data_IF_267406931574
#
_entry.id   IF_267406931574
#
_cell.length_a   1.000
_cell.length_b   1.000
_cell.length_c   1.000
_cell.angle_alpha   90.00
_cell.angle_beta   90.00
_cell.angle_gamma   90.00
#
_symmetry.space_group_name_H-M   'P 1'
#
loop_
_entity.id
_entity.type
_entity.pdbx_description
1 polymer ?
#
# COMPACT_ATOMS: atom_id res chain seq x y z
N UNK A 1 23.49 -11.92 -5.35
CA UNK A 1 23.37 -10.86 -4.38
C UNK A 1 22.85 -9.87 -3.94
N UNK A 2 21.81 -9.70 -5.14
CA UNK A 2 20.65 -8.58 -5.20
C UNK A 2 19.14 -8.83 -4.74
N UNK A 3 19.35 -10.26 -4.15
CA UNK A 3 17.77 -10.82 -4.12
C UNK A 3 17.25 -10.67 -2.74
N UNK A 4 18.43 -11.00 -1.77
CA UNK A 4 18.91 -10.85 -0.46
C UNK A 4 18.36 -9.64 0.25
N UNK A 5 19.04 -8.93 -0.73
CA UNK A 5 18.69 -7.07 0.01
C UNK A 5 17.34 -6.52 -0.46
N UNK A 6 16.71 -6.91 -1.11
CA UNK A 6 15.40 -6.99 -0.94
C UNK A 6 14.58 -7.84 -0.29
N UNK A 7 15.01 -8.58 0.21
CA UNK A 7 14.01 -9.34 1.03
C UNK A 7 14.08 -8.74 2.26
N UNK A 8 15.16 -8.08 2.74
CA UNK A 8 15.70 -7.39 3.81
C UNK A 8 15.14 -6.04 3.99
N UNK A 9 14.98 -5.15 3.04
CA UNK A 9 14.46 -3.85 3.06
C UNK A 9 13.32 -4.05 3.15
N UNK A 10 12.61 -5.03 2.23
CA UNK A 10 10.80 -5.50 2.67
C UNK A 10 10.28 -5.49 4.19
N UNK A 11 10.90 -6.70 4.74
CA UNK A 11 10.78 -6.74 6.17
C UNK A 11 11.06 -5.57 7.13
N UNK A 12 12.21 -4.50 6.78
CA UNK A 12 11.94 -3.46 7.77
C UNK A 12 11.23 -2.07 7.38
N UNK A 13 10.95 -2.58 6.23
CA UNK A 13 9.72 -1.19 5.41
C UNK A 13 8.23 -2.04 6.51
N UNK A 14 8.42 -3.20 6.32
CA UNK A 14 6.81 -3.91 6.94
C UNK A 14 6.94 -3.59 8.70
N UNK A 15 8.12 -3.19 9.25
CA UNK A 15 8.15 -3.17 10.89
C UNK A 15 7.71 -1.48 11.05
N UNK A 16 8.22 -0.61 10.19
CA UNK A 16 7.90 1.12 9.90
C UNK A 16 6.13 1.35 9.37
N UNK A 17 5.47 0.30 8.89
CA UNK A 17 4.45 0.65 8.69
C UNK A 17 3.56 0.12 9.61
N UNK A 18 3.77 -0.61 10.54
CA UNK A 18 2.99 -0.87 11.89
C UNK A 18 3.14 0.18 12.83
N UNK A 19 4.13 1.12 13.21
CA UNK A 19 4.21 2.21 14.00
C UNK A 19 3.54 3.23 13.49
N UNK A 20 3.46 3.87 11.72
CA UNK A 20 2.21 4.62 11.37
C UNK A 20 0.93 4.43 11.97
N UNK A 21 0.39 2.81 11.74
CA UNK A 21 -0.67 2.89 11.92
C UNK A 21 -1.50 3.06 13.48
N UNK A 22 -0.45 2.80 13.96
CA UNK A 22 -0.65 3.15 15.85
C UNK A 22 -1.03 4.69 15.81
N UNK A 23 -0.23 6.04 15.26
CA UNK A 23 -0.91 7.12 14.89
C UNK A 23 -2.33 7.43 14.29
N UNK A 24 -3.01 6.74 13.08
CA UNK A 24 -3.74 6.87 12.62
C UNK A 24 -5.25 6.44 13.65
N UNK A 25 -5.43 7.17 14.34
CA UNK A 25 -6.38 6.75 15.43
C UNK A 25 -6.78 8.33 15.64
N UNK A 26 -7.38 9.37 14.60
CA UNK A 26 -8.58 10.10 14.88
C UNK A 26 -9.26 10.79 13.14
N UNK A 27 -10.47 10.72 13.50
CA UNK A 27 -11.26 11.20 11.66
C UNK A 27 -11.32 11.01 11.26
N UNK A 28 -10.24 10.65 10.04
CA UNK A 28 -10.20 10.71 8.69
C UNK A 28 -9.45 8.95 8.13
N UNK A 29 -9.40 8.13 9.67
CA UNK A 29 -8.10 6.82 8.83
C UNK A 29 -8.75 5.84 8.13
N UNK A 30 -10.41 5.89 7.68
CA UNK A 30 -10.81 4.69 7.11
C UNK A 30 -10.09 4.69 5.70
N UNK A 31 -10.34 6.45 5.16
CA UNK A 31 -9.47 7.15 3.76
C UNK A 31 -8.37 6.79 3.73
N UNK A 32 -7.60 7.47 4.94
CA UNK A 32 -5.93 7.16 4.62
C UNK A 32 -5.38 6.00 5.17
N UNK A 33 -6.03 5.01 5.92
CA UNK A 33 -5.66 3.22 5.91
C UNK A 33 -6.15 3.00 4.75
N UNK A 34 -6.90 3.17 4.58
CA UNK A 34 -7.25 2.34 2.60
C UNK A 34 -6.63 2.28 1.69
N UNK A 35 -6.22 4.27 1.50
CA UNK A 35 -5.27 4.60 0.44
C UNK A 35 -4.02 3.88 0.75
N UNK A 36 -3.31 3.79 1.86
CA UNK A 36 -2.40 3.55 2.31
C UNK A 36 -1.75 2.01 1.74
N UNK A 37 -2.83 1.44 2.71
CA UNK A 37 -3.07 -0.03 2.60
C UNK A 37 -3.22 -0.86 1.03
N UNK A 38 -4.33 -0.22 0.28
CA UNK A 38 -4.63 -0.05 -1.31
C UNK A 38 -3.04 0.21 -2.14
N UNK A 39 -2.69 1.40 -1.99
CA UNK A 39 -1.06 1.29 -2.31
C UNK A 39 -0.30 0.74 -2.33
N UNK A 40 -0.34 0.25 -1.04
CA UNK A 40 1.35 -1.00 -0.74
C UNK A 40 0.62 -2.44 -1.32
N UNK A 41 -0.31 -2.66 -1.15
CA UNK A 41 -0.87 -3.85 -1.35
C UNK A 41 -1.05 -3.99 -3.50
N UNK A 42 -1.44 -3.00 -3.71
CA UNK A 42 -1.71 -2.65 -5.34
C UNK A 42 -0.13 -2.17 -5.83
N UNK A 43 0.71 -1.84 -5.13
CA UNK A 43 2.14 -1.69 -6.01
C UNK A 43 3.12 -3.06 -5.38
N UNK A 44 2.66 -3.92 -4.41
CA UNK A 44 3.32 -5.08 -4.42
C UNK A 44 3.11 -6.35 -5.53
N UNK A 45 1.18 -6.19 -5.05
CA UNK A 45 0.99 -7.44 -6.64
C UNK A 45 0.85 -6.85 -7.62
N UNK A 46 0.56 -5.69 -7.70
CA UNK A 46 1.01 -5.04 -9.46
C UNK A 46 2.42 -5.27 -10.07
N UNK A 47 3.50 -5.09 -8.98
CA UNK A 47 5.14 -5.25 -9.57
C UNK A 47 5.30 -6.69 -9.49
N UNK A 48 4.60 -7.72 -8.90
CA UNK A 48 4.80 -8.75 -9.16
C UNK A 48 3.90 -10.03 -9.98
N UNK A 49 3.10 -9.12 -10.87
CA UNK A 49 2.40 -9.78 -12.05
C UNK A 49 2.82 -8.89 -12.78
N UNK A 50 3.65 -8.00 -12.98
CA UNK A 50 3.79 -7.49 -13.93
C UNK A 50 5.51 -8.03 -14.60
N UNK A 51 5.68 -8.46 -15.78
CA UNK A 51 6.75 -8.98 -16.29
C UNK A 51 8.02 -8.57 -16.17
N UNK A 52 9.08 -9.42 -16.58
CA UNK A 52 10.72 -9.21 -16.16
C UNK A 52 10.81 -7.84 -17.38
N UNK A 53 10.65 -6.58 -16.83
CA UNK A 53 10.86 -5.04 -17.31
C UNK A 53 10.53 -3.94 -17.21
N UNK A 54 8.51 -4.84 -16.98
CA UNK A 54 8.07 -3.78 -16.49
C UNK A 54 7.28 -3.78 -14.72
N UNK A 55 8.07 -4.41 -13.78
CA UNK A 55 7.99 -4.54 -12.33
C UNK A 55 7.08 -3.13 -12.12
N UNK A 56 8.13 -1.55 -11.90
CA UNK A 56 8.17 -0.75 -11.69
C UNK A 56 6.77 -0.27 -12.57
N UNK A 57 5.97 -0.34 -13.68
CA UNK A 57 4.94 0.27 -14.37
C UNK A 57 3.94 -0.58 -13.39
N UNK A 58 4.23 -1.74 -13.17
CA UNK A 58 2.99 -2.62 -12.50
C UNK A 58 2.83 -2.13 -10.86
N UNK A 59 4.12 -2.05 -10.32
CA UNK A 59 3.76 -1.16 -8.95
C UNK A 59 3.11 0.04 -9.32
N UNK A 60 3.47 0.98 -9.93
CA UNK A 60 2.48 2.21 -9.99
C UNK A 60 1.41 2.08 -10.46
N UNK A 61 0.80 1.13 -11.75
CA UNK A 61 -0.42 0.90 -12.24
C UNK A 61 -1.36 0.54 -10.88
N UNK A 62 -0.68 -0.67 -9.89
CA UNK A 62 -1.13 -1.02 -8.98
C UNK A 62 -1.41 -0.08 -7.73
N UNK A 63 -0.44 0.52 -7.42
CA UNK A 63 -0.33 1.37 -6.90
C UNK A 63 -1.91 2.53 -6.69
N UNK A 64 -1.72 3.12 -7.74
CA UNK A 64 -3.05 3.84 -8.20
C UNK A 64 -4.46 3.36 -8.18
N UNK A 65 -4.19 2.56 -8.47
CA UNK A 65 -5.67 1.68 -8.85
C UNK A 65 -5.83 1.13 -6.91
N UNK A 66 -4.61 0.84 -6.28
CA UNK A 66 -5.19 0.05 -5.09
C UNK A 66 -5.28 1.44 -4.22
N UNK A 67 -4.87 2.39 -4.34
CA UNK A 67 -4.92 3.82 -3.65
C UNK A 67 -5.96 4.34 -3.46
N UNK A 68 -6.39 4.52 -5.33
CA UNK A 68 -7.54 5.39 -5.28
C UNK A 68 -9.04 4.21 -4.78
N UNK A 69 -9.08 3.35 -4.72
CA UNK A 69 -9.65 2.34 -3.90
C UNK A 69 -10.06 2.09 -3.07
N UNK A 70 -9.16 2.31 -2.34
CA UNK A 70 -9.14 2.14 -0.97
C UNK A 70 -9.15 3.74 -0.25
N UNK A 71 -9.02 4.33 -0.95
CA UNK A 71 -9.44 6.01 -0.28
C UNK A 71 -10.89 6.06 -0.48
N UNK A 72 -11.55 5.83 -1.65
CA UNK A 72 -13.02 5.75 -1.51
C UNK A 72 -13.44 4.86 -1.03
N UNK A 73 -13.45 3.54 -0.31
CA UNK A 73 -14.14 2.87 0.29
C UNK A 73 -13.42 3.32 1.75
N UNK A 74 -12.33 3.87 2.06
CA UNK A 74 -12.15 4.46 3.01
C UNK A 74 -13.06 5.62 3.94
N UNK A 75 -13.04 5.79 2.67
CA UNK A 75 -13.92 7.90 2.81
C UNK A 75 -15.77 7.45 3.22
N UNK A 76 -16.00 6.19 2.30
CA UNK A 76 -17.84 5.73 2.45
C UNK A 76 -17.64 5.14 3.98
N UNK A 77 -16.16 4.56 4.83
CA UNK A 77 -16.08 4.42 6.06
C UNK A 77 -16.65 4.75 7.35
N UNK A 78 -16.17 6.11 7.02
CA UNK A 78 -16.10 7.79 7.37
C UNK A 78 -17.54 7.83 7.87
N UNK A 79 -17.84 7.54 6.34
CA UNK A 79 -19.36 8.71 6.38
C UNK A 79 -20.49 7.77 7.02
N UNK A 80 -20.31 6.44 7.33
CA UNK A 80 -21.38 5.59 8.33
C UNK A 80 -20.94 5.59 9.94
N UNK A 81 -21.21 6.43 10.17
CA UNK A 81 -21.19 7.04 11.49
C UNK A 81 -22.16 8.03 12.18
#
# INVERSE_FOLDING_TARGET
MQHTTRFITASACLGMAVFSGCATLDGHEGAVVGTAVGVAGGAAVGSAVAGKGNRGTGAVVGAVIGGVAGGVVGDQLHDKK
#
